data_IF_722384000595
#
_entry.id   IF_722384000595
#
_cell.length_a   1.000
_cell.length_b   1.000
_cell.length_c   1.000
_cell.angle_alpha   90.00
_cell.angle_beta   90.00
_cell.angle_gamma   90.00
#
_symmetry.space_group_name_H-M   'P 1'
#
loop_
_entity.id
_entity.type
_entity.pdbx_description
1 polymer ?
#
# COMPACT_ATOMS: atom_id res chain seq x y z
N UNK A 1 57.07 -63.77 35.17
CA UNK A 1 55.87 -64.58 34.15
C UNK A 1 54.49 -64.08 34.83
N UNK A 2 53.71 -63.31 34.56
CA UNK A 2 52.55 -62.87 35.00
C UNK A 2 51.60 -63.84 35.38
N UNK A 3 51.64 -64.14 36.60
CA UNK A 3 50.37 -64.49 37.27
C UNK A 3 48.91 -64.76 36.34
N UNK A 4 48.12 -66.17 36.37
CA UNK A 4 46.81 -66.32 35.39
C UNK A 4 45.72 -65.25 36.07
N UNK A 5 46.18 -64.67 37.26
CA UNK A 5 44.98 -63.85 37.76
C UNK A 5 45.08 -62.28 37.50
N UNK A 6 46.44 -61.82 37.20
CA UNK A 6 46.54 -60.56 36.56
C UNK A 6 46.94 -60.33 35.30
N UNK A 7 46.34 -61.52 34.49
CA UNK A 7 46.22 -61.77 33.27
C UNK A 7 44.94 -61.61 33.14
N UNK A 8 43.97 -62.29 34.21
CA UNK A 8 42.42 -61.94 33.78
C UNK A 8 41.79 -60.52 34.11
N UNK A 9 42.72 -59.76 35.34
CA UNK A 9 42.33 -58.64 35.76
C UNK A 9 42.68 -57.85 34.35
N UNK A 10 44.27 -57.71 34.04
CA UNK A 10 44.43 -56.68 32.82
C UNK A 10 43.08 -57.07 31.51
N UNK A 11 42.47 -57.66 31.33
CA UNK A 11 41.50 -58.53 30.38
C UNK A 11 40.17 -57.58 30.86
N UNK A 12 39.85 -57.95 32.24
CA UNK A 12 38.44 -57.07 32.65
C UNK A 12 38.50 -55.60 32.61
N UNK A 13 39.84 -54.34 32.90
CA UNK A 13 40.10 -53.77 33.08
C UNK A 13 40.28 -53.01 31.46
N UNK A 14 40.85 -53.79 30.75
CA UNK A 14 40.53 -53.21 29.10
C UNK A 14 39.14 -53.69 28.94
N UNK A 15 38.36 -54.72 28.87
CA UNK A 15 36.89 -54.34 27.99
C UNK A 15 36.23 -53.18 28.88
N UNK A 16 36.40 -53.01 30.33
CA UNK A 16 35.79 -51.70 31.09
C UNK A 16 36.18 -50.57 30.29
N UNK A 17 37.59 -50.28 30.17
CA UNK A 17 38.15 -49.03 29.52
C UNK A 17 37.18 -48.90 27.56
N UNK A 18 37.11 -50.28 27.16
CA UNK A 18 36.46 -50.05 25.78
C UNK A 18 35.08 -49.74 25.94
N UNK A 19 34.79 -50.25 27.13
CA UNK A 19 32.83 -50.24 26.93
C UNK A 19 32.70 -48.41 27.88
N UNK A 20 33.66 -47.79 28.59
CA UNK A 20 34.07 -46.16 28.59
C UNK A 20 33.56 -45.41 27.11
N UNK A 21 34.89 -45.93 26.02
CA UNK A 21 35.13 -45.27 25.28
C UNK A 21 33.90 -45.67 24.45
N UNK A 22 33.25 -46.85 24.07
CA UNK A 22 31.96 -46.70 23.65
C UNK A 22 31.03 -45.63 24.32
N UNK A 23 30.68 -45.96 25.57
CA UNK A 23 29.57 -45.07 26.03
C UNK A 23 30.15 -43.31 25.57
N UNK A 24 31.41 -42.72 25.75
CA UNK A 24 31.77 -41.69 25.88
C UNK A 24 31.14 -41.25 24.01
N UNK A 25 31.43 -42.45 23.33
CA UNK A 25 31.55 -42.00 21.60
C UNK A 25 29.96 -41.82 21.32
N UNK A 26 29.38 -42.36 22.38
CA UNK A 26 27.90 -42.59 21.99
C UNK A 26 27.06 -41.19 23.00
N UNK A 27 27.51 -40.67 23.73
CA UNK A 27 26.97 -38.91 24.45
C UNK A 27 27.55 -38.14 23.79
N UNK A 28 28.83 -38.10 23.10
CA UNK A 28 29.55 -37.40 22.27
C UNK A 28 28.49 -37.09 20.74
N UNK A 29 28.00 -38.02 20.37
CA UNK A 29 27.16 -38.53 18.82
C UNK A 29 25.74 -37.53 19.20
N UNK A 30 25.27 -37.86 20.49
CA UNK A 30 24.12 -37.65 20.73
C UNK A 30 24.24 -35.90 21.15
N UNK A 31 24.85 -35.84 21.75
CA UNK A 31 25.24 -34.25 21.95
C UNK A 31 25.30 -33.29 20.45
N UNK A 32 26.27 -33.84 19.62
CA UNK A 32 26.37 -33.47 18.41
C UNK A 32 24.86 -33.30 17.33
N UNK A 33 24.04 -34.65 17.57
CA UNK A 33 22.98 -34.61 17.09
C UNK A 33 21.96 -33.42 17.48
N UNK A 34 21.87 -33.66 18.92
CA UNK A 34 21.20 -32.51 19.57
C UNK A 34 21.57 -31.27 19.25
N UNK A 35 23.06 -30.77 19.04
CA UNK A 35 23.45 -29.34 18.78
C UNK A 35 22.78 -29.00 17.48
N UNK A 36 23.33 -29.86 16.30
CA UNK A 36 22.27 -29.67 14.99
C UNK A 36 20.44 -29.74 14.57
N UNK A 37 20.31 -30.40 15.56
CA UNK A 37 18.85 -30.54 15.23
C UNK A 37 18.08 -28.68 15.85
N UNK A 38 19.17 -28.41 17.02
CA UNK A 38 18.69 -27.54 17.86
C UNK A 38 19.22 -25.98 16.46
N UNK A 39 20.01 -26.11 16.27
CA UNK A 39 20.65 -25.40 15.36
C UNK A 39 19.52 -25.43 14.10
N UNK A 40 18.91 -26.48 13.71
CA UNK A 40 18.68 -26.45 12.45
C UNK A 40 17.20 -25.74 12.82
N UNK A 41 16.33 -26.06 14.67
CA UNK A 41 15.25 -25.43 14.27
C UNK A 41 15.36 -23.86 14.59
N UNK A 42 16.35 -23.43 15.23
CA UNK A 42 16.42 -22.32 15.31
C UNK A 42 17.16 -21.55 13.67
N UNK A 43 16.93 -22.39 12.80
CA UNK A 43 17.05 -21.52 11.38
C UNK A 43 16.00 -21.39 10.59
N UNK A 44 14.91 -22.21 11.21
CA UNK A 44 13.60 -22.44 10.26
C UNK A 44 12.80 -21.66 11.39
N UNK A 45 12.94 -21.47 12.30
CA UNK A 45 12.05 -20.38 13.08
C UNK A 45 12.83 -19.31 12.45
N UNK A 46 13.87 -18.88 12.13
CA UNK A 46 14.51 -17.82 11.78
C UNK A 46 13.61 -17.07 10.20
N UNK A 47 14.40 -18.35 9.37
CA UNK A 47 13.46 -18.25 8.14
C UNK A 47 11.67 -18.27 8.16
N UNK A 48 11.08 -18.63 8.92
CA UNK A 48 9.81 -18.56 9.16
C UNK A 48 9.36 -16.80 9.24
N UNK A 49 10.13 -16.43 10.24
CA UNK A 49 9.84 -14.66 11.09
C UNK A 49 10.13 -14.10 9.77
N UNK A 50 11.18 -14.48 9.39
CA UNK A 50 11.80 -13.29 8.00
C UNK A 50 10.25 -13.31 6.89
N UNK A 51 10.05 -14.83 6.39
CA UNK A 51 8.74 -15.50 6.02
C UNK A 51 7.85 -13.93 6.22
N UNK A 52 7.27 -14.30 7.46
CA UNK A 52 6.35 -13.24 8.25
C UNK A 52 6.32 -11.78 7.84
N UNK A 53 7.92 -11.36 8.08
CA UNK A 53 7.58 -10.27 7.48
C UNK A 53 7.97 -9.62 6.56
N UNK A 54 7.94 -10.11 5.72
CA UNK A 54 8.25 -10.27 4.11
C UNK A 54 6.72 -10.04 3.56
N UNK A 55 5.81 -11.07 3.95
CA UNK A 55 4.42 -11.11 4.01
C UNK A 55 3.62 -10.02 4.51
N UNK A 56 3.95 -9.30 5.83
CA UNK A 56 3.41 -8.36 6.60
C UNK A 56 3.97 -7.21 5.30
N UNK A 57 5.51 -7.22 4.98
CA UNK A 57 5.32 -5.78 4.64
C UNK A 57 4.75 -5.76 2.96
N UNK A 58 4.71 -7.14 2.19
CA UNK A 58 4.07 -6.98 1.06
C UNK A 58 2.82 -6.71 1.24
N UNK A 59 1.93 -7.63 2.31
CA UNK A 59 0.31 -6.47 2.62
C UNK A 59 0.06 -5.21 2.92
N UNK A 60 1.18 -4.51 3.48
CA UNK A 60 0.92 -3.08 3.95
C UNK A 60 1.79 -2.19 2.66
N UNK A 61 2.50 -2.68 1.82
CA UNK A 61 2.87 -2.25 0.74
C UNK A 61 1.19 -2.14 -0.56
N UNK A 62 0.91 -3.29 -0.45
CA UNK A 62 -0.31 -3.32 -1.35
C UNK A 62 -1.84 -3.01 -0.90
N UNK A 63 -1.72 -2.40 0.18
CA UNK A 63 -2.40 -1.66 0.96
C UNK A 63 -2.46 0.10 0.86
N UNK A 64 -0.66 0.55 0.88
CA UNK A 64 -0.66 1.84 0.90
C UNK A 64 -0.84 1.94 -0.83
N UNK A 65 -0.36 1.29 -1.52
CA UNK A 65 -0.85 1.60 -2.93
C UNK A 65 -2.05 1.59 -3.46
N UNK A 66 -3.22 0.96 -2.73
CA UNK A 66 -4.42 1.03 -3.22
C UNK A 66 -5.08 2.60 -2.28
N UNK A 67 -4.51 2.73 -0.88
CA UNK A 67 -5.27 4.34 -0.26
C UNK A 67 -4.72 5.28 -1.64
N UNK A 68 -3.38 4.98 -1.98
CA UNK A 68 -3.14 5.92 -2.87
C UNK A 68 -3.67 5.58 -4.56
N UNK A 69 -4.02 5.28 -5.15
CA UNK A 69 -5.24 5.05 -6.17
C UNK A 69 -6.65 5.44 -5.57
N UNK A 70 -7.25 5.41 -4.63
CA UNK A 70 -8.49 5.73 -4.18
C UNK A 70 -8.40 7.42 -4.41
N UNK A 71 -7.22 7.99 -3.25
CA UNK A 71 -7.31 9.60 -3.47
C UNK A 71 -6.51 10.15 -4.60
N UNK A 72 -5.98 9.49 -5.27
CA UNK A 72 -5.56 9.69 -6.79
C UNK A 72 -7.41 9.98 -7.56
N UNK A 73 -8.02 8.67 -7.21
CA UNK A 73 -9.28 8.66 -8.04
C UNK A 73 -10.09 9.95 -7.35
N UNK A 74 -10.35 10.02 -6.03
CA UNK A 74 -10.95 11.32 -5.04
C UNK A 74 -10.82 12.67 -5.93
N UNK A 75 -9.70 12.98 -5.89
CA UNK A 75 -8.67 14.08 -6.59
C UNK A 75 -9.61 14.42 -8.00
N UNK A 76 -9.47 13.24 -8.80
CA UNK A 76 -10.38 13.03 -10.10
C UNK A 76 -11.53 13.48 -10.23
N UNK A 77 -12.17 12.95 -9.57
CA UNK A 77 -13.53 13.25 -9.30
C UNK A 77 -14.04 14.40 -8.88
N UNK A 78 -12.21 15.19 -8.12
CA UNK A 78 -13.09 16.69 -7.28
C UNK A 78 -12.50 17.17 -8.33
N UNK A 79 -11.54 17.46 -9.14
CA UNK A 79 -11.28 18.07 -10.30
C UNK A 79 -12.64 18.40 -11.55
N UNK A 80 -13.36 17.42 -11.57
CA UNK A 80 -13.89 17.10 -12.70
C UNK A 80 -15.63 17.73 -12.25
N UNK A 81 -15.59 17.66 -11.12
CA UNK A 81 -16.81 18.05 -10.53
C UNK A 81 -16.60 19.74 -10.43
N UNK A 82 -15.28 20.36 -10.30
CA UNK A 82 -15.11 21.75 -10.20
C UNK A 82 -15.26 22.41 -11.59
N UNK A 83 -14.55 21.55 -12.11
CA UNK A 83 -14.75 21.58 -14.12
C UNK A 83 -16.21 21.66 -14.74
N UNK A 84 -17.14 21.14 -14.11
CA UNK A 84 -18.48 21.55 -14.63
C UNK A 84 -19.08 22.41 -13.90
N UNK A 85 -19.06 22.67 -12.87
CA UNK A 85 -19.09 23.69 -11.95
C UNK A 85 -18.68 25.24 -12.73
N UNK A 86 -17.59 25.26 -13.13
CA UNK A 86 -17.08 26.85 -13.86
C UNK A 86 -17.40 26.69 -15.22
N UNK A 87 -17.91 25.38 -15.54
CA UNK A 87 -18.64 25.62 -17.47
C UNK A 87 -20.04 26.14 -17.21
N UNK A 88 -20.83 25.30 -16.21
CA UNK A 88 -22.11 25.67 -15.60
C UNK A 88 -22.43 27.18 -15.41
N UNK A 89 -21.31 28.07 -14.32
CA UNK A 89 -21.05 28.92 -13.98
C UNK A 89 -20.65 29.90 -15.66
N UNK A 90 -19.92 29.50 -16.45
CA UNK A 90 -19.36 30.12 -17.79
C UNK A 90 -20.91 30.54 -18.38
N UNK A 91 -21.26 29.29 -18.42
CA UNK A 91 -23.04 29.03 -19.44
C UNK A 91 -23.93 30.37 -19.21
N UNK A 92 -24.47 30.59 -17.32
CA UNK A 92 -24.92 30.79 -17.01
C UNK A 92 -24.37 32.87 -17.10
N UNK A 93 -23.47 33.15 -17.02
CA UNK A 93 -22.60 34.59 -17.57
C UNK A 93 -23.04 34.56 -18.67
N UNK A 94 -22.90 33.58 -19.43
CA UNK A 94 -23.17 34.07 -21.24
C UNK A 94 -24.83 34.16 -21.69
N UNK A 95 -25.53 33.57 -21.38
CA UNK A 95 -27.11 33.77 -21.09
C UNK A 95 -27.18 34.83 -20.57
N UNK A 96 -26.86 35.76 -19.17
CA UNK A 96 -26.96 36.88 -18.77
C UNK A 96 -27.01 37.79 -19.67
N UNK A 97 -25.25 37.77 -20.11
CA UNK A 97 -24.74 38.41 -21.54
C UNK A 97 -25.95 38.65 -22.27
N UNK A 98 -26.38 37.81 -23.04
CA UNK A 98 -27.67 37.93 -23.87
C UNK A 98 -28.81 38.55 -23.57
N UNK A 99 -29.45 38.19 -22.57
CA UNK A 99 -30.42 39.10 -22.19
C UNK A 99 -30.16 40.07 -21.98
N UNK A 100 -29.38 40.85 -21.74
CA UNK A 100 -28.74 42.06 -21.67
C UNK A 100 -28.30 42.86 -22.98
N UNK A 101 -28.08 42.03 -23.45
CA UNK A 101 -28.05 42.82 -24.96
C UNK A 101 -29.25 43.00 -25.43
N UNK A 102 -29.72 41.62 -25.66
CA UNK A 102 -31.28 41.59 -26.16
C UNK A 102 -32.28 43.11 -25.46
N UNK A 103 -31.92 43.34 -23.98
CA UNK A 103 -32.50 44.38 -23.60
C UNK A 103 -32.23 45.78 -23.50
N UNK A 104 -30.97 46.02 -23.98
CA UNK A 104 -30.32 47.11 -24.84
C UNK A 104 -31.23 47.63 -26.39
N UNK A 105 -31.03 46.28 -26.83
CA UNK A 105 -31.55 46.46 -28.32
C UNK A 105 -33.05 46.75 -27.90
N UNK A 106 -34.00 46.01 -27.24
CA UNK A 106 -35.61 46.55 -26.95
C UNK A 106 -35.55 47.93 -26.34
N UNK A 107 -34.33 48.27 -25.80
CA UNK A 107 -34.65 49.88 -25.05
C UNK A 107 -34.52 50.73 -26.33
N UNK A 108 -33.19 50.32 -27.10
CA UNK A 108 -33.29 51.08 -28.35
C UNK A 108 -34.12 51.09 -29.17
N UNK A 109 -34.97 50.32 -29.51
CA UNK A 109 -36.23 50.63 -30.63
C UNK A 109 -36.89 51.30 -30.11
N UNK A 110 -37.49 51.10 -28.36
CA UNK A 110 -38.67 51.60 -28.15
C UNK A 110 -38.21 52.78 -27.53
N UNK A 111 -36.86 53.45 -27.78
CA UNK A 111 -36.38 55.00 -27.94
C UNK A 111 -36.97 55.78 -28.97
N UNK A 112 -36.41 54.74 -30.17
CA UNK A 112 -36.27 55.68 -31.42
C UNK A 112 -37.71 55.52 -31.78
N UNK A 113 -39.03 54.71 -31.70
CA UNK A 113 -39.97 54.65 -32.11
C UNK A 113 -40.70 56.16 -31.04
N UNK A 114 -40.44 56.30 -29.75
CA UNK A 114 -40.95 57.30 -29.53
C UNK A 114 -40.49 58.62 -29.95
N UNK A 115 -39.22 58.58 -30.47
CA UNK A 115 -38.75 59.70 -31.05
C UNK A 115 -39.22 59.91 -32.22
N UNK A 116 -39.59 59.16 -33.22
CA UNK A 116 -40.61 58.52 -34.08
C UNK A 116 -41.62 59.54 -34.05
N UNK A 117 -42.32 59.11 -33.06
CA UNK A 117 -43.24 59.50 -32.48
C UNK A 117 -43.79 60.92 -32.49
N UNK A 118 -42.87 61.44 -31.65
CA UNK A 118 -42.73 63.00 -31.35
C UNK A 118 -42.43 63.40 -32.68
N UNK A 119 -41.40 63.67 -33.61
CA UNK A 119 -41.45 64.05 -34.65
C UNK A 119 -42.21 63.84 -35.89
N UNK A 120 -43.75 62.81 -35.80
CA UNK A 120 -44.69 62.95 -36.55
C UNK A 120 -45.57 64.17 -36.12
N UNK A 121 -45.64 63.61 -34.61
CA UNK A 121 -46.70 65.05 -33.56
C UNK A 121 -46.31 66.37 -34.40
N UNK A 122 -44.57 66.89 -34.00
CA UNK A 122 -44.73 67.82 -34.67
C UNK A 122 -45.08 68.21 -35.91
N UNK A 123 -45.04 67.18 -36.93
CA UNK A 123 -44.81 67.44 -38.39
C UNK A 123 -46.38 67.47 -38.84
N UNK A 124 -47.33 67.34 -37.93
CA UNK A 124 -48.78 67.15 -37.78
C UNK A 124 -49.53 68.71 -37.52
N UNK A 125 -48.89 69.09 -36.66
CA UNK A 125 -49.04 71.06 -36.27
C UNK A 125 -48.57 71.91 -36.89
#
# INVERSE_FOLDING_TARGET
MKSFANFSEDIADRRLALKQKQADQRASFKEKGAAVNQAAQERLGAQKEKSKEAAERATAARDAIKQKRQEAEARRQEIEAKKKEREDISKEIAASREEHQQDRVDQKKKNDQKRMGKARAEREE
#
